data_IF_565408233565
#
_entry.id   IF_565408233565
#
_cell.length_a   1.000
_cell.length_b   1.000
_cell.length_c   1.000
_cell.angle_alpha   90.00
_cell.angle_beta   90.00
_cell.angle_gamma   90.00
#
_symmetry.space_group_name_H-M   'P 1'
#
loop_
_entity.id
_entity.type
_entity.pdbx_description
1 polymer ?
#
# COMPACT_ATOMS: atom_id res chain seq x y z
N UNK A 1 -4.04 17.31 -39.00
CA UNK A 1 -4.44 16.57 -38.04
C UNK A 1 -3.53 16.27 -36.61
N UNK A 2 -4.47 17.30 -35.50
CA UNK A 2 -3.62 17.59 -34.25
C UNK A 2 -3.87 16.40 -33.29
N UNK A 3 -3.61 15.68 -32.70
CA UNK A 3 -3.81 14.60 -31.76
C UNK A 3 -4.31 15.82 -30.99
N UNK A 4 -5.28 15.56 -30.49
CA UNK A 4 -5.30 16.32 -28.88
C UNK A 4 -5.02 15.27 -27.75
N UNK A 5 -4.12 15.63 -27.52
CA UNK A 5 -3.79 14.70 -25.94
C UNK A 5 -4.98 14.81 -24.77
N UNK A 6 -5.33 14.05 -24.54
CA UNK A 6 -6.48 13.80 -23.47
C UNK A 6 -5.65 14.72 -22.31
N UNK A 7 -6.46 15.34 -21.93
CA UNK A 7 -5.86 16.48 -20.53
C UNK A 7 -6.22 15.54 -19.51
N UNK A 8 -4.92 15.37 -18.84
CA UNK A 8 -4.86 14.21 -17.74
C UNK A 8 -5.25 15.04 -16.45
N UNK A 9 -6.55 15.18 -16.71
CA UNK A 9 -7.72 15.56 -15.65
C UNK A 9 -7.29 15.28 -13.84
N UNK A 10 -7.20 15.84 -12.90
CA UNK A 10 -6.63 15.61 -11.63
C UNK A 10 -7.45 14.99 -11.22
N UNK A 11 -6.97 14.17 -10.11
CA UNK A 11 -8.01 13.00 -9.55
C UNK A 11 -8.41 13.84 -8.12
N UNK A 12 -8.71 14.72 -8.10
CA UNK A 12 -9.89 15.86 -7.17
C UNK A 12 -10.54 14.95 -6.43
N UNK A 13 -10.47 14.82 -5.14
CA UNK A 13 -11.68 15.05 -4.06
C UNK A 13 -11.22 16.23 -3.35
N UNK A 14 -12.25 16.41 -2.44
CA UNK A 14 -12.44 17.82 -1.51
C UNK A 14 -11.11 18.17 -1.25
N UNK A 15 -11.15 17.40 -0.15
CA UNK A 15 -9.57 16.84 0.20
C UNK A 15 -8.03 17.45 0.10
N UNK A 16 -7.54 18.23 0.70
CA UNK A 16 -5.98 18.46 0.19
C UNK A 16 -5.12 17.54 0.51
N UNK A 17 -5.61 16.77 1.51
CA UNK A 17 -4.80 16.23 1.94
C UNK A 17 -3.85 14.84 1.22
N UNK A 18 -2.84 14.50 0.84
CA UNK A 18 -1.87 14.03 0.24
C UNK A 18 -2.37 12.74 1.13
N UNK A 19 -2.40 11.16 0.05
CA UNK A 19 -2.71 10.25 0.80
C UNK A 19 -1.12 9.32 0.52
N UNK A 20 -0.80 8.67 1.79
CA UNK A 20 0.37 7.97 2.24
C UNK A 20 0.05 6.94 1.02
N UNK A 21 2.06 6.65 0.31
CA UNK A 21 1.81 5.54 -0.61
C UNK A 21 1.88 4.78 -0.27
N UNK A 22 2.26 3.95 1.16
CA UNK A 22 2.44 2.96 1.79
C UNK A 22 0.85 2.32 2.07
N UNK A 23 -0.49 3.38 1.82
CA UNK A 23 -1.44 2.76 2.10
C UNK A 23 -2.30 1.93 1.03
N UNK A 24 -1.42 2.39 0.18
CA UNK A 24 -1.71 1.82 -1.42
C UNK A 24 -1.94 0.11 -1.37
N UNK A 25 -0.34 -0.25 -0.68
CA UNK A 25 -0.26 -1.69 -0.49
C UNK A 25 -1.30 -2.26 0.35
N UNK A 26 -2.05 -1.69 1.35
CA UNK A 26 -2.72 -1.79 2.17
C UNK A 26 -4.33 -1.27 1.10
N UNK A 27 -4.89 -1.16 0.69
CA UNK A 27 -6.04 -1.02 0.03
C UNK A 27 -6.10 -2.60 -0.98
N UNK A 28 -4.84 -2.42 -1.72
CA UNK A 28 -4.63 -4.17 -3.02
C UNK A 28 -4.69 -4.70 -2.03
N UNK A 29 -4.53 -4.70 -0.70
CA UNK A 29 -4.22 -6.40 0.09
C UNK A 29 -6.09 -6.50 0.39
N UNK A 30 -6.77 -5.73 1.37
CA UNK A 30 -7.79 -5.62 1.55
C UNK A 30 -8.42 -4.13 2.09
N UNK A 31 -9.12 -3.20 1.40
CA UNK A 31 -10.20 -2.42 1.60
C UNK A 31 -10.62 -1.73 2.87
N UNK A 32 -10.90 -2.95 3.88
CA UNK A 32 -11.19 -3.04 5.13
C UNK A 32 -9.94 -2.72 6.36
N UNK A 33 -8.53 -3.39 5.56
CA UNK A 33 -6.94 -3.04 6.31
C UNK A 33 -7.13 -1.81 6.23
N UNK A 34 -7.05 -1.26 5.21
CA UNK A 34 -6.85 0.36 4.35
C UNK A 34 -7.91 1.13 5.49
N UNK A 35 -8.53 0.80 5.64
CA UNK A 35 -9.92 1.43 6.73
C UNK A 35 -9.82 2.01 7.60
N UNK A 36 -9.39 0.35 8.21
CA UNK A 36 -9.27 0.28 9.71
C UNK A 36 -7.35 1.00 10.19
N UNK A 37 -7.07 1.21 9.54
CA UNK A 37 -5.44 2.07 9.60
C UNK A 37 -5.38 3.74 9.50
N UNK A 38 -6.37 3.69 8.26
CA UNK A 38 -6.00 4.90 7.84
C UNK A 38 -7.33 6.35 8.26
N UNK A 39 -8.30 5.12 7.93
CA UNK A 39 -9.69 6.25 9.01
C UNK A 39 -10.08 6.34 10.11
N UNK A 40 -10.17 4.66 11.01
CA UNK A 40 -9.98 4.28 12.09
C UNK A 40 -8.62 4.67 13.04
N UNK A 41 -7.68 5.03 12.03
CA UNK A 41 -6.34 4.32 13.31
C UNK A 41 -5.98 3.77 13.76
N UNK A 42 -6.16 2.32 13.83
CA UNK A 42 -5.83 1.16 14.50
C UNK A 42 -5.03 0.48 13.72
N UNK A 43 -3.76 0.82 14.45
CA UNK A 43 -2.47 0.44 14.42
C UNK A 43 -2.32 -0.95 15.58
N UNK A 44 -1.72 -1.91 15.32
CA UNK A 44 -1.31 -3.02 15.75
C UNK A 44 0.06 -3.94 15.63
N UNK A 45 1.01 -3.61 16.49
CA UNK A 45 2.66 -4.35 16.08
C UNK A 45 2.17 -5.78 16.01
N UNK A 46 2.65 -6.56 15.24
CA UNK A 46 2.83 -8.06 15.27
C UNK A 46 4.39 -8.13 14.79
N UNK A 47 4.39 -9.60 15.26
CA UNK A 47 6.02 -10.03 14.85
C UNK A 47 6.51 -9.56 13.16
N UNK A 48 5.64 -9.38 12.46
CA UNK A 48 5.47 -9.42 11.01
C UNK A 48 6.44 -7.56 11.11
N UNK A 49 5.60 -6.91 11.97
CA UNK A 49 5.61 -5.33 11.46
C UNK A 49 6.66 -5.30 12.51
N UNK A 50 7.06 -5.20 13.50
CA UNK A 50 8.09 -5.26 14.22
C UNK A 50 9.60 -5.60 13.68
N UNK A 51 9.95 -6.61 12.52
CA UNK A 51 10.74 -7.07 11.91
C UNK A 51 10.95 -6.05 10.83
N UNK A 52 9.82 -6.06 10.15
CA UNK A 52 9.46 -4.82 9.24
C UNK A 52 10.45 -3.63 9.77
N UNK A 53 10.27 -3.03 10.72
CA UNK A 53 10.92 -2.22 11.42
C UNK A 53 12.52 -1.48 11.50
N UNK A 54 12.93 -3.08 11.84
CA UNK A 54 14.45 -3.18 11.83
C UNK A 54 14.71 -3.39 10.33
N UNK A 55 14.42 -3.61 9.45
CA UNK A 55 14.77 -3.75 7.92
C UNK A 55 15.15 -2.48 7.64
N UNK A 56 13.85 -1.96 8.08
CA UNK A 56 13.85 -0.65 7.25
C UNK A 56 14.90 0.48 8.34
N UNK A 57 14.76 0.14 9.70
CA UNK A 57 16.28 1.18 10.21
C UNK A 57 17.46 1.73 9.43
N UNK A 58 17.59 0.63 8.73
CA UNK A 58 19.24 0.65 8.24
C UNK A 58 18.61 1.60 6.69
N UNK A 59 17.75 1.55 6.31
CA UNK A 59 16.90 2.17 4.83
C UNK A 59 16.43 4.03 5.18
N UNK A 60 16.09 3.39 6.30
CA UNK A 60 15.35 5.03 6.59
C UNK A 60 16.18 5.96 6.80
N UNK A 61 16.97 5.89 7.10
CA UNK A 61 18.14 6.72 7.19
C UNK A 61 18.80 7.36 6.29
N UNK A 62 18.78 8.38 6.00
CA UNK A 62 19.06 9.21 4.84
C UNK A 62 20.40 9.34 4.87
N UNK A 63 21.11 8.96 3.54
CA UNK A 63 22.06 8.88 2.96
C UNK A 63 22.39 8.65 1.65
N UNK A 64 23.89 8.65 1.30
CA UNK A 64 24.25 8.87 -0.20
C UNK A 64 25.64 7.85 0.03
N UNK A 65 25.21 6.52 -1.42
CA UNK A 65 26.52 6.36 -1.74
C UNK A 65 26.62 6.04 -2.86
N UNK A 66 28.04 6.33 -3.75
CA UNK A 66 28.30 5.78 -4.98
C UNK A 66 29.06 4.71 -5.42
N UNK A 67 28.08 3.07 -6.04
CA UNK A 67 28.80 2.15 -6.31
C UNK A 67 28.94 1.93 -8.00
N UNK A 68 30.06 1.19 -8.46
CA UNK A 68 30.44 1.30 -9.77
C UNK A 68 29.48 1.89 -10.94
N UNK A 69 29.81 3.79 -10.51
CA UNK A 69 28.68 4.76 -11.43
C UNK A 69 27.25 5.09 -10.75
N UNK A 70 26.44 4.10 -10.12
CA UNK A 70 25.69 3.87 -9.86
C UNK A 70 25.49 5.36 -8.02
N UNK A 71 24.49 6.18 -8.38
CA UNK A 71 24.25 7.24 -7.23
C UNK A 71 22.81 5.99 -6.56
N UNK A 72 23.58 5.63 -5.26
CA UNK A 72 22.27 5.61 -4.37
C UNK A 72 21.86 6.33 -3.15
N UNK A 73 20.62 6.73 -3.18
CA UNK A 73 20.07 7.27 -2.19
C UNK A 73 18.55 6.77 -1.14
N UNK A 74 18.97 6.92 0.03
CA UNK A 74 18.36 6.24 0.96
C UNK A 74 17.52 7.19 1.37
N UNK A 75 15.97 6.42 1.77
CA UNK A 75 14.80 7.52 2.54
C UNK A 75 14.53 8.71 1.39
N UNK A 76 14.28 8.49 0.71
CA UNK A 76 14.23 9.49 -0.35
C UNK A 76 12.82 9.78 -0.69
N UNK A 77 12.11 11.40 0.07
CA UNK A 77 11.26 11.98 -0.07
C UNK A 77 10.80 11.81 -1.66
N UNK A 78 9.11 11.52 -1.73
CA UNK A 78 8.39 11.10 -2.53
C UNK A 78 7.04 12.16 -3.04
N UNK A 79 6.77 12.60 -3.63
CA UNK A 79 5.30 13.33 -3.75
C UNK A 79 4.76 13.35 -5.48
N UNK A 80 3.90 13.24 -5.40
CA UNK A 80 3.11 13.18 -6.83
C UNK A 80 1.83 14.40 -6.73
N UNK A 81 2.11 15.66 -7.58
CA UNK A 81 1.21 16.36 -7.47
C UNK A 81 -0.35 16.09 -7.98
N UNK A 82 -0.07 15.27 -8.79
CA UNK A 82 -1.04 14.50 -10.13
C UNK A 82 -2.16 13.61 -9.50
N UNK A 83 -0.82 12.95 -8.53
CA UNK A 83 -1.81 11.71 -7.98
C UNK A 83 -2.40 11.86 -6.37
N UNK A 84 -1.85 13.27 -5.77
CA UNK A 84 -1.94 13.78 -4.73
C UNK A 84 -1.82 12.19 -3.18
N UNK A 85 -0.17 12.08 -3.89
CA UNK A 85 0.12 10.95 -2.87
C UNK A 85 1.41 11.50 -2.57
N UNK A 86 1.90 10.62 -1.51
CA UNK A 86 3.17 11.12 -0.89
C UNK A 86 3.56 9.75 -0.01
N UNK A 87 5.08 9.97 0.36
CA UNK A 87 5.91 9.25 1.16
C UNK A 87 7.30 9.31 0.83
N UNK A 88 7.95 7.71 1.13
CA UNK A 88 9.70 8.09 1.05
C UNK A 88 10.08 6.56 0.31
N UNK A 89 10.53 6.86 -0.49
CA UNK A 89 11.23 5.29 -1.07
C UNK A 89 12.35 4.92 -0.46
N UNK A 90 12.19 3.49 0.27
CA UNK A 90 13.62 2.78 0.57
C UNK A 90 14.89 3.36 0.29
N UNK A 91 14.77 3.24 -0.98
CA UNK A 91 16.44 3.06 -1.68
C UNK A 91 15.64 3.84 -3.31
N UNK A 92 16.32 4.69 -4.18
CA UNK A 92 16.00 5.01 -4.64
C UNK A 92 17.72 5.08 -5.76
N UNK A 93 18.23 4.52 -6.87
CA UNK A 93 19.16 4.02 -7.94
C UNK A 93 19.32 5.27 -8.70
N UNK A 94 20.09 5.99 -8.78
CA UNK A 94 20.68 7.03 -10.21
C UNK A 94 21.15 6.40 -10.90
N UNK A 95 21.11 5.58 -12.21
CA UNK A 95 21.88 5.51 -12.96
C UNK A 95 22.53 6.13 -14.37
N UNK A 96 23.41 6.59 -14.74
CA UNK A 96 23.54 7.57 -15.91
C UNK A 96 22.63 6.81 -17.26
N UNK A 97 22.33 8.72 -17.46
CA UNK A 97 21.15 8.58 -18.96
C UNK A 97 21.10 9.64 -19.49
N UNK A 98 21.89 9.50 -20.74
CA UNK A 98 22.01 10.91 -21.53
C UNK A 98 20.44 11.62 -22.23
N UNK A 99 19.72 10.47 -21.93
CA UNK A 99 18.04 10.92 -22.51
C UNK A 99 17.48 11.22 -21.13
N UNK A 100 17.80 11.30 -20.20
CA UNK A 100 17.40 11.94 -19.05
C UNK A 100 17.73 13.35 -18.99
N UNK A 101 16.40 14.00 -18.91
CA UNK A 101 17.00 15.83 -18.64
C UNK A 101 18.19 16.31 -17.03
N UNK A 102 18.56 15.43 -16.48
CA UNK A 102 19.54 15.79 -15.49
C UNK A 102 20.58 15.03 -15.62
N UNK A 103 20.48 13.79 -17.03
CA UNK A 103 21.54 12.59 -17.39
C UNK A 103 21.28 11.69 -16.19
N UNK A 104 20.30 12.17 -15.75
CA UNK A 104 20.27 10.58 -14.46
C UNK A 104 18.85 9.49 -14.38
N UNK A 105 18.91 8.51 -14.67
CA UNK A 105 17.40 7.55 -14.82
C UNK A 105 17.10 7.49 -13.00
N UNK A 106 16.15 7.19 -12.36
CA UNK A 106 16.32 6.91 -11.03
C UNK A 106 15.59 5.36 -11.62
N UNK A 107 15.77 4.47 -10.31
CA UNK A 107 15.13 3.54 -10.27
C UNK A 107 15.12 3.28 -8.85
N UNK A 108 13.28 2.70 -8.41
CA UNK A 108 12.84 2.77 -7.19
C UNK A 108 13.43 1.30 -6.79
N UNK A 109 13.90 1.00 -5.56
CA UNK A 109 14.09 -0.33 -4.64
C UNK A 109 13.30 -0.14 -3.83
N UNK A 110 12.23 -1.04 -3.37
CA UNK A 110 11.87 -1.16 -2.42
C UNK A 110 12.15 -2.51 -1.38
N UNK A 111 12.42 -2.22 0.02
CA UNK A 111 12.40 -3.61 0.51
C UNK A 111 11.62 -4.03 1.50
N UNK A 112 10.94 -5.50 1.03
CA UNK A 112 10.02 -6.17 2.06
C UNK A 112 10.84 -7.33 2.73
N UNK A 113 10.25 -7.90 3.76
CA UNK A 113 10.57 -8.88 4.60
C UNK A 113 10.39 -9.96 3.88
N UNK A 114 8.97 -10.15 3.48
CA UNK A 114 8.46 -11.81 2.97
C UNK A 114 9.66 -12.00 2.07
N UNK A 115 8.95 -13.36 1.53
CA UNK A 115 9.95 -13.93 0.30
C UNK A 115 8.67 -14.32 -1.03
N UNK A 116 7.82 -13.23 -1.28
CA UNK A 116 6.51 -13.78 -1.88
C UNK A 116 5.98 -12.86 -2.83
N UNK A 117 6.40 -12.54 -3.76
CA UNK A 117 6.04 -11.66 -4.94
C UNK A 117 4.67 -11.46 -4.49
N UNK A 118 3.87 -9.87 -4.68
CA UNK A 118 2.71 -9.67 -4.45
C UNK A 118 2.25 -8.33 -5.40
N UNK A 119 1.15 -7.97 -5.77
CA UNK A 119 0.60 -7.10 -6.55
C UNK A 119 0.30 -6.11 -5.46
N UNK A 120 0.42 -6.12 -4.13
CA UNK A 120 -0.15 -4.90 -3.39
C UNK A 120 1.27 -4.19 -3.78
N UNK A 121 2.43 -4.93 -3.56
CA UNK A 121 4.21 -4.87 -3.31
C UNK A 121 4.72 -3.78 -4.54
N UNK A 122 3.40 -4.55 -5.95
CA UNK A 122 4.62 -3.89 -7.04
C UNK A 122 3.83 -2.41 -7.26
N UNK A 123 2.18 -2.59 -7.31
CA UNK A 123 1.57 -1.52 -6.77
C UNK A 123 2.44 -0.25 -6.16
N UNK A 124 2.55 -0.50 -5.11
CA UNK A 124 3.35 0.33 -3.79
C UNK A 124 4.62 0.90 -4.62
N UNK A 125 5.61 0.05 -5.19
CA UNK A 125 6.52 0.53 -5.81
C UNK A 125 6.29 1.28 -7.32
N UNK A 126 5.37 1.19 -7.97
CA UNK A 126 4.92 1.84 -8.94
C UNK A 126 4.73 3.02 -9.16
N UNK A 127 4.01 3.22 -7.64
CA UNK A 127 3.18 4.30 -7.25
C UNK A 127 4.71 5.45 -6.78
N UNK A 128 5.75 4.84 -5.89
CA UNK A 128 7.29 5.39 -6.23
C UNK A 128 7.71 6.08 -7.51
N UNK A 129 7.73 4.90 -8.72
CA UNK A 129 8.00 4.96 -9.85
C UNK A 129 7.23 6.66 -10.67
N UNK A 130 5.90 6.32 -10.21
CA UNK A 130 5.06 7.77 -10.70
C UNK A 130 5.59 9.01 -10.03
N UNK A 131 5.92 8.78 -9.40
CA UNK A 131 6.34 10.07 -8.25
C UNK A 131 7.71 10.41 -8.59
N UNK A 132 8.38 9.78 -8.80
CA UNK A 132 10.04 9.84 -9.26
C UNK A 132 10.48 10.62 -11.17
N UNK A 133 9.11 9.74 -11.61
CA UNK A 133 8.85 10.35 -13.55
C UNK A 133 8.33 11.82 -13.37
N UNK A 134 7.48 11.86 -12.41
CA UNK A 134 6.97 13.53 -12.19
C UNK A 134 7.74 14.62 -11.39
N UNK A 135 8.45 14.21 -10.64
CA UNK A 135 9.76 14.54 -10.17
C UNK A 135 10.70 15.03 -11.17
N UNK A 136 11.45 14.15 -11.80
CA UNK A 136 12.01 13.73 -12.87
C UNK A 136 11.96 14.44 -14.22
N UNK A 137 10.93 14.53 -14.28
CA UNK A 137 10.75 14.54 -15.71
C UNK A 137 10.75 13.54 -16.82
N UNK A 138 10.98 12.27 -16.31
CA UNK A 138 11.47 11.60 -17.27
C UNK A 138 10.76 10.13 -16.85
N UNK A 139 11.06 9.06 -18.10
CA UNK A 139 9.94 7.58 -17.48
C UNK A 139 10.44 6.59 -16.59
N UNK A 140 10.11 6.53 -15.67
CA UNK A 140 11.07 5.45 -15.20
C UNK A 140 10.11 3.82 -14.61
N UNK A 141 10.85 3.06 -16.06
CA UNK A 141 10.24 2.06 -16.36
C UNK A 141 10.20 1.20 -15.66
N UNK A 142 11.68 0.74 -15.16
CA UNK A 142 11.94 -0.43 -13.99
C UNK A 142 12.10 0.23 -12.54
N UNK A 143 11.98 -0.86 -11.80
CA UNK A 143 12.37 -0.89 -10.48
C UNK A 143 12.69 -1.91 -9.36
N UNK A 144 12.85 -2.17 -8.48
CA UNK A 144 12.98 -3.19 -7.75
C UNK A 144 12.17 -3.86 -6.48
N UNK A 145 12.22 -5.32 -6.15
CA UNK A 145 11.56 -5.42 -4.96
C UNK A 145 12.50 -6.31 -4.11
N UNK A 146 13.36 -6.07 -3.58
CA UNK A 146 13.96 -6.82 -2.47
C UNK A 146 13.50 -7.43 -1.33
N UNK A 147 13.47 -8.96 -1.46
CA UNK A 147 12.96 -9.98 -0.21
C UNK A 147 13.76 -9.76 0.65
N UNK A 148 13.93 -9.78 1.74
CA UNK A 148 14.80 -9.57 3.09
C UNK A 148 14.99 -11.20 3.41
N UNK A 149 14.03 -11.79 3.65
CA UNK A 149 13.94 -13.39 3.75
C UNK A 149 13.92 -13.96 3.35
N UNK A 150 14.37 -14.53 1.79
CA UNK A 150 14.95 -15.24 0.54
C UNK A 150 16.02 -14.38 -0.23
N UNK A 151 16.52 -12.92 0.72
CA UNK A 151 17.77 -12.08 0.15
C UNK A 151 17.93 -12.35 -1.43
N UNK A 152 16.65 -11.72 -1.92
CA UNK A 152 16.40 -11.78 -3.40
C UNK A 152 15.83 -10.75 -3.65
N UNK A 153 16.55 -10.10 -4.69
CA UNK A 153 16.25 -8.93 -5.72
C UNK A 153 15.02 -9.48 -6.88
N UNK A 154 13.99 -8.98 -6.66
CA UNK A 154 12.94 -8.98 -8.29
C UNK A 154 12.96 -7.88 -9.12
N UNK A 155 13.51 -7.94 -10.16
CA UNK A 155 13.15 -6.57 -10.96
C UNK A 155 11.77 -6.84 -11.48
N UNK A 156 10.87 -5.34 -11.32
CA UNK A 156 9.32 -5.28 -11.69
C UNK A 156 9.68 -4.10 -13.17
N UNK A 157 8.92 -4.39 -14.12
CA UNK A 157 8.62 -3.73 -15.40
C UNK A 157 7.11 -2.69 -15.34
N UNK A 158 6.86 -1.35 -14.78
CA UNK A 158 6.05 -0.80 -14.75
C UNK A 158 5.10 -0.45 -16.31
N UNK A 159 4.66 -1.78 -16.59
CA UNK A 159 3.73 -2.11 -17.81
C UNK A 159 2.49 -0.91 -17.14
N UNK A 160 1.76 -0.21 -18.87
CA UNK A 160 0.83 0.61 -18.38
C UNK A 160 -0.22 -0.13 -17.84
N UNK A 161 -0.47 -1.41 -17.92
CA UNK A 161 -0.78 -2.24 -16.95
C UNK A 161 -1.21 -1.86 -15.50
N UNK A 162 0.14 -1.96 -15.08
CA UNK A 162 0.56 -1.51 -13.46
C UNK A 162 0.34 -0.52 -12.92
N UNK A 163 0.71 0.42 -14.74
CA UNK A 163 0.30 1.87 -13.89
C UNK A 163 -0.97 2.38 -14.21
N UNK A 164 -2.26 1.47 -14.69
CA UNK A 164 -3.47 2.26 -15.15
C UNK A 164 -4.09 1.53 -13.29
N UNK A 165 -3.60 -0.11 -12.96
CA UNK A 165 -3.39 -0.68 -11.70
C UNK A 165 -3.37 0.13 -10.50
N UNK A 166 -1.96 0.94 -10.60
CA UNK A 166 -1.90 1.73 -9.75
C UNK A 166 -2.62 3.16 -9.35
N UNK A 167 -2.61 3.64 -10.32
CA UNK A 167 -3.88 4.68 -10.02
C UNK A 167 -5.33 4.55 -10.22
N UNK A 168 -5.42 3.37 -10.12
CA UNK A 168 -7.04 2.72 -9.78
C UNK A 168 -7.12 2.54 -8.34
N UNK A 169 -5.94 1.72 -7.55
CA UNK A 169 -5.71 1.93 -6.56
C UNK A 169 -5.35 2.74 -5.51
N UNK A 170 -4.95 4.26 -6.64
CA UNK A 170 -4.91 5.61 -5.87
C UNK A 170 -6.69 5.93 -5.85
N UNK A 171 -7.21 6.15 -6.60
CA UNK A 171 -8.58 6.52 -6.58
C UNK A 171 -10.11 5.75 -5.50
N UNK A 172 -9.32 4.31 -5.61
CA UNK A 172 -10.04 3.69 -4.50
C UNK A 172 -9.84 3.91 -3.41
N UNK A 173 -8.36 4.34 -3.13
CA UNK A 173 -7.74 4.43 -1.22
C UNK A 173 -8.67 5.91 -0.86
N UNK A 174 -8.23 7.08 -2.11
CA UNK A 174 -8.90 8.38 -1.70
C UNK A 174 -10.86 7.96 -1.42
N UNK A 175 -11.28 7.32 -2.36
CA UNK A 175 -12.74 6.93 -2.17
C UNK A 175 -13.25 6.61 -0.34
N UNK A 176 -11.94 5.94 -0.14
CA UNK A 176 -12.40 5.11 0.64
C UNK A 176 -11.92 6.16 1.96
N UNK A 177 -11.51 6.73 2.44
CA UNK A 177 -10.61 7.87 2.90
C UNK A 177 -11.99 8.60 2.90
N UNK A 178 -12.49 9.28 2.03
CA UNK A 178 -13.18 10.23 2.18
C UNK A 178 -14.73 9.56 2.32
N UNK A 179 -15.08 8.72 1.99
CA UNK A 179 -16.23 8.35 2.63
C UNK A 179 -16.26 8.11 4.15
N UNK A 180 -15.22 7.63 4.84
CA UNK A 180 -14.73 7.89 6.30
C UNK A 180 -15.73 6.83 7.29
N UNK A 181 -15.66 5.52 6.36
CA UNK A 181 -16.31 4.51 6.33
C UNK A 181 -15.52 3.07 6.49
N UNK A 182 -15.37 2.01 7.39
CA UNK A 182 -15.00 1.08 7.36
C UNK A 182 -15.98 -0.50 6.74
N UNK A 183 -15.30 -0.87 5.18
CA UNK A 183 -16.48 -1.19 4.65
C UNK A 183 -16.53 -3.02 5.54
N UNK A 184 -17.80 -3.72 4.87
CA UNK A 184 -17.87 -5.34 5.78
C UNK A 184 -16.27 -5.54 5.22
N UNK A 185 -16.39 -6.55 6.21
CA UNK A 185 -15.04 -7.89 6.11
C UNK A 185 -15.94 -8.83 5.00
N UNK A 186 -14.74 -9.10 3.96
CA UNK A 186 -14.19 -10.17 3.24
C UNK A 186 -13.87 -11.39 3.61
N UNK A 187 -14.02 -12.38 4.27
CA UNK A 187 -13.50 -13.62 5.22
C UNK A 187 -12.72 -14.28 3.80
N UNK A 188 -11.48 -14.54 3.91
CA UNK A 188 -10.46 -15.28 2.86
C UNK A 188 -9.53 -15.67 3.11
N UNK A 189 -8.71 -16.51 2.43
CA UNK A 189 -7.61 -16.37 3.02
C UNK A 189 -6.04 -15.26 3.18
N UNK A 190 -6.58 -14.86 2.82
CA UNK A 190 -6.03 -13.31 2.68
C UNK A 190 -6.11 -12.45 4.58
N UNK A 191 -7.02 -12.96 4.78
CA UNK A 191 -6.90 -13.17 6.79
C UNK A 191 -5.94 -13.46 7.28
N UNK A 192 -5.36 -14.69 7.02
CA UNK A 192 -4.47 -15.28 7.87
C UNK A 192 -2.84 -14.73 7.91
N UNK A 193 -2.75 -13.87 6.73
CA UNK A 193 -1.63 -12.75 6.67
C UNK A 193 -2.08 -11.86 7.35
N UNK A 194 -3.19 -11.29 7.85
CA UNK A 194 -3.39 -9.83 8.22
C UNK A 194 -2.99 -9.74 9.32
N UNK A 195 -1.91 -8.56 9.86
CA UNK A 195 -1.41 -8.45 11.11
C UNK A 195 -2.95 -7.76 12.04
N UNK A 196 -4.15 -7.43 11.13
CA UNK A 196 -5.36 -7.12 11.79
C UNK A 196 -6.24 -8.06 12.07
N UNK A 197 -6.09 -9.20 11.84
CA UNK A 197 -7.43 -10.19 11.68
C UNK A 197 -7.86 -10.26 12.98
N UNK A 198 -7.14 -10.44 14.08
CA UNK A 198 -7.41 -10.47 15.72
C UNK A 198 -8.76 -9.38 15.89
N UNK A 199 -8.54 -8.21 15.29
CA UNK A 199 -9.47 -6.90 15.56
C UNK A 199 -10.31 -6.99 14.73
N UNK A 200 -10.26 -7.18 13.39
CA UNK A 200 -11.42 -7.20 12.73
C UNK A 200 -12.15 -8.26 12.42
N UNK A 201 -11.74 -9.43 13.38
CA UNK A 201 -12.81 -10.20 13.18
C UNK A 201 -13.68 -10.86 12.37
N UNK A 202 -13.02 -11.31 10.97
CA UNK A 202 -13.66 -10.95 9.52
C UNK A 202 -14.74 -11.86 9.85
N UNK A 203 -14.56 -13.29 10.19
CA UNK A 203 -15.75 -14.42 10.42
C UNK A 203 -16.87 -13.93 11.17
N UNK A 204 -16.30 -12.77 12.37
CA UNK A 204 -17.75 -12.78 12.92
C UNK A 204 -18.60 -11.43 12.75
N UNK A 205 -17.74 -10.70 12.04
CA UNK A 205 -18.30 -9.41 11.30
C UNK A 205 -19.07 -9.43 10.01
N UNK A 206 -18.95 -10.49 9.33
CA UNK A 206 -19.08 -11.08 8.06
C UNK A 206 -20.26 -11.39 8.05
N UNK A 207 -21.84 -12.14 9.42
CA UNK A 207 -22.85 -12.06 9.37
C UNK A 207 -23.33 -10.84 9.71
N UNK A 208 -24.73 -10.71 9.15
CA UNK A 208 -25.69 -9.22 9.37
C UNK A 208 -25.72 -10.11 10.59
N UNK A 209 -26.15 -8.88 11.52
CA UNK A 209 -27.46 -9.08 12.81
C UNK A 209 -26.91 -9.79 13.76
N UNK A 210 -25.55 -10.64 13.64
CA UNK A 210 -24.70 -11.54 14.91
C UNK A 210 -24.97 -11.15 15.58
N UNK A 211 -24.11 -9.98 16.11
CA UNK A 211 -23.94 -8.79 17.31
C UNK A 211 -25.19 -8.28 17.71
N UNK A 212 -26.52 -8.00 16.62
CA UNK A 212 -27.58 -7.08 17.46
C UNK A 212 -28.54 -8.65 18.16
N UNK A 213 -28.26 -9.51 17.41
CA UNK A 213 -29.12 -10.98 17.90
C UNK A 213 -28.44 -11.59 19.28
N UNK A 214 -27.09 -10.88 19.44
CA UNK A 214 -26.58 -11.54 20.65
C UNK A 214 -27.08 -10.43 21.79
N UNK A 215 -26.81 -9.04 21.25
CA UNK A 215 -27.07 -8.34 22.37
C UNK A 215 -28.53 -8.40 22.82
N UNK A 216 -29.51 -8.85 22.00
CA UNK A 216 -30.56 -8.82 21.88
C UNK A 216 -31.07 -9.88 23.04
N UNK A 217 -30.08 -11.26 22.74
CA UNK A 217 -30.15 -12.29 23.67
C UNK A 217 -29.62 -11.60 25.17
N UNK A 218 -28.49 -11.56 25.25
CA UNK A 218 -28.18 -10.86 26.90
C UNK A 218 -29.35 -9.73 27.48
N UNK A 219 -29.87 -8.82 26.54
CA UNK A 219 -30.75 -8.18 27.44
C UNK A 219 -32.18 -8.58 27.84
N UNK A 220 -32.79 -9.96 26.87
CA UNK A 220 -33.26 -10.87 27.24
C UNK A 220 -32.83 -11.95 28.50
N UNK A 221 -32.25 -12.07 29.23
CA UNK A 221 -31.71 -13.26 30.05
C UNK A 221 -31.56 -14.16 29.60
N UNK A 222 -31.17 -14.06 28.44
CA UNK A 222 -30.71 -15.90 27.68
C UNK A 222 -29.42 -15.76 27.85
N UNK A 223 -29.09 -17.16 28.31
CA UNK A 223 -27.60 -17.23 28.46
C UNK A 223 -26.65 -17.46 27.06
N UNK A 224 -25.95 -16.85 27.44
CA UNK A 224 -25.36 -16.43 26.19
C UNK A 224 -24.17 -17.64 26.06
N UNK A 225 -24.49 -18.46 26.20
CA UNK A 225 -24.09 -20.08 26.08
C UNK A 225 -25.03 -21.00 25.46
N UNK A 226 -25.98 -20.70 25.30
CA UNK A 226 -27.33 -21.08 24.38
C UNK A 226 -27.35 -20.93 23.21
N UNK A 227 -26.71 -19.12 23.26
CA UNK A 227 -26.69 -19.11 21.79
C UNK A 227 -25.77 -19.65 20.68
N UNK A 228 -24.84 -20.12 21.28
CA UNK A 228 -23.31 -20.82 20.46
C UNK A 228 -24.06 -22.57 19.79
N UNK A 229 -25.26 -22.75 20.35
CA UNK A 229 -25.51 -24.31 20.47
C UNK A 229 -26.25 -24.15 19.32
N UNK A 230 -27.09 -22.70 18.96
CA UNK A 230 -27.87 -22.99 17.53
C UNK A 230 -27.68 -22.57 16.39
N UNK A 231 -26.31 -21.69 16.18
CA UNK A 231 -25.60 -21.70 14.97
C UNK A 231 -24.50 -22.74 14.60
N UNK A 232 -24.91 -23.90 15.27
CA UNK A 232 -23.66 -25.30 14.88
C UNK A 232 -24.32 -26.24 14.47
N UNK A 233 -25.85 -25.99 14.39
CA UNK A 233 -26.59 -26.82 13.58
C UNK A 233 -27.19 -26.16 12.08
#
# INVERSE_FOLDING_TARGET
>A
MQSERAEDKPILSESDELLPISGLQHVVFCPRQAALIHVERVWRENSATTHGKILHERVDQPGQDRRAGVIIKRAVPLRSDRLRIAGLADTVEYHEDAAAPDGLRPFPVEYKRGGKRRLADEVQLCAQALCLAELHGCSVRHGALYYGAIKRRVEVEFTEQLQARTEQAVRAFRALVDARKVPAPEPGAKCRECSLAELCMPEACAKPGRAARYLAALSSGLDPASYRRQEAE
#
